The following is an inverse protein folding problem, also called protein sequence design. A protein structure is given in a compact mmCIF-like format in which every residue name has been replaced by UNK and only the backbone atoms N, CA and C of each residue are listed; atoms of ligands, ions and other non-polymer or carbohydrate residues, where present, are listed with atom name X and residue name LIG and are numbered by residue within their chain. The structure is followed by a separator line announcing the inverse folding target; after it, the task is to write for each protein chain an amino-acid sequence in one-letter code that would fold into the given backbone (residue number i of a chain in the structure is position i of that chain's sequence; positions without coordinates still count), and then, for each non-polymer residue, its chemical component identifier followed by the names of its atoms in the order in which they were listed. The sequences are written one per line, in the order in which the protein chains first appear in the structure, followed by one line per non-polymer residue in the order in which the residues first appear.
data_IF_964087153941
#
_entry.id   IF_964087153941
#
_cell.length_a   1.000
_cell.length_b   1.000
_cell.length_c   1.000
_cell.angle_alpha   90.00
_cell.angle_beta   90.00
_cell.angle_gamma   90.00
#
_symmetry.space_group_name_H-M   'P 1'
#
loop_
_entity.id
_entity.type
_entity.pdbx_description
1 polymer ?
#
# COMPACT_ATOMS: atom_id res chain seq x y z
N UNK A 1 4.44 -14.51 27.33
CA UNK A 1 5.34 -15.34 26.77
C UNK A 1 5.15 -16.45 25.67
N UNK A 2 4.36 -17.04 25.09
CA UNK A 2 3.95 -17.43 24.25
C UNK A 2 3.29 -16.80 22.95
N UNK A 3 2.48 -16.11 23.18
CA UNK A 3 2.26 -14.88 22.63
C UNK A 3 2.98 -14.43 21.88
N UNK A 4 3.98 -13.82 22.69
CA UNK A 4 4.94 -13.16 21.78
C UNK A 4 6.00 -13.97 20.90
N UNK A 5 6.23 -15.42 21.32
CA UNK A 5 7.13 -15.30 20.44
C UNK A 5 6.41 -15.75 19.30
N UNK A 6 4.81 -16.57 18.90
CA UNK A 6 4.37 -17.06 18.12
C UNK A 6 4.07 -15.54 17.09
N UNK A 7 3.84 -14.10 17.48
CA UNK A 7 3.57 -13.04 17.13
C UNK A 7 5.34 -12.55 16.36
N UNK A 8 6.00 -12.83 16.62
CA UNK A 8 7.21 -12.59 16.51
C UNK A 8 7.69 -12.94 15.21
N UNK A 9 7.87 -14.80 15.76
CA UNK A 9 7.67 -16.12 14.43
C UNK A 9 6.96 -15.18 13.26
N UNK A 10 5.65 -15.04 13.33
CA UNK A 10 5.15 -14.44 12.26
C UNK A 10 5.39 -13.26 11.27
N UNK A 11 5.72 -12.28 12.42
CA UNK A 11 6.27 -11.15 11.83
C UNK A 11 7.44 -11.33 11.19
N UNK A 12 8.22 -11.98 11.46
CA UNK A 12 9.44 -12.62 10.67
C UNK A 12 9.53 -12.75 9.59
N UNK A 13 8.53 -14.04 9.33
CA UNK A 13 7.53 -14.53 8.05
C UNK A 13 6.82 -13.65 7.24
N UNK A 14 5.90 -12.76 7.65
CA UNK A 14 5.42 -11.98 7.10
C UNK A 14 6.31 -10.30 6.65
N UNK A 15 7.50 -10.24 7.58
CA UNK A 15 8.59 -9.26 7.15
C UNK A 15 9.77 -9.74 5.81
N UNK A 16 9.78 -11.68 6.00
CA UNK A 16 10.11 -12.12 4.95
C UNK A 16 9.43 -12.14 3.11
N UNK A 17 8.68 -12.52 3.98
CA UNK A 17 7.48 -12.48 2.65
C UNK A 17 7.11 -10.92 1.39
N UNK A 18 6.95 -9.93 2.56
CA UNK A 18 6.42 -8.79 1.94
C UNK A 18 7.46 -8.08 1.41
N UNK A 19 8.93 -7.93 2.01
CA UNK A 19 10.10 -7.46 1.89
C UNK A 19 11.01 -8.34 1.22
N UNK A 20 11.50 -8.86 1.99
CA UNK A 20 12.73 -9.66 1.75
C UNK A 20 12.89 -10.46 0.61
N UNK A 21 11.85 -11.19 0.17
CA UNK A 21 11.25 -12.02 -1.11
C UNK A 21 11.08 -11.08 -2.52
N UNK A 22 10.28 -9.70 -2.43
CA UNK A 22 10.44 -9.16 -3.26
C UNK A 22 11.65 -8.37 -3.66
N UNK A 23 12.37 -7.96 -2.66
CA UNK A 23 13.94 -7.42 -2.60
C UNK A 23 14.49 -8.03 -3.04
N UNK A 24 15.01 -9.34 -2.52
CA UNK A 24 15.71 -10.22 -3.18
C UNK A 24 15.31 -10.62 -4.75
N UNK A 25 14.36 -10.34 -5.34
CA UNK A 25 14.04 -10.98 -6.59
C UNK A 25 14.29 -9.22 -7.42
N UNK A 26 15.07 -8.48 -7.10
CA UNK A 26 14.46 -6.42 -7.55
C UNK A 26 13.38 -6.49 -7.41
N UNK A 27 11.81 -6.50 -7.41
CA UNK A 27 10.63 -6.82 -7.24
C UNK A 27 10.29 -5.41 -6.54
N UNK A 28 9.52 -4.36 -6.51
CA UNK A 28 8.45 -3.67 -6.20
C UNK A 28 7.52 -4.21 -5.06
N UNK A 29 7.74 -3.77 -3.64
CA UNK A 29 6.75 -4.42 -2.49
C UNK A 29 5.73 -3.56 -2.57
N UNK A 30 4.78 -3.98 -3.04
CA UNK A 30 3.01 -3.98 -2.82
C UNK A 30 2.12 -4.27 -1.87
N UNK A 31 1.92 -3.85 -0.73
CA UNK A 31 1.21 -4.34 0.05
C UNK A 31 -0.17 -3.95 0.32
N UNK A 32 -1.06 -4.66 -0.17
CA UNK A 32 -2.51 -4.05 0.13
C UNK A 32 -3.25 -3.91 1.35
N UNK A 33 -4.08 -3.19 1.72
CA UNK A 33 -4.93 -3.15 3.14
C UNK A 33 -4.68 -3.87 3.96
N UNK A 34 -5.24 -5.72 3.91
CA UNK A 34 -5.64 -6.90 4.63
C UNK A 34 -4.06 -6.97 4.92
N UNK A 35 -3.04 -7.36 3.99
CA UNK A 35 -1.50 -7.47 4.35
C UNK A 35 -1.10 -6.80 5.32
N UNK A 36 -0.92 -5.13 4.54
CA UNK A 36 -0.62 -4.33 5.78
C UNK A 36 -1.06 -4.14 7.36
N UNK A 37 -2.35 -4.28 7.16
CA UNK A 37 -3.41 -4.23 8.92
C UNK A 37 -2.56 -5.41 9.37
N UNK A 38 -2.44 -6.30 9.01
CA UNK A 38 -1.78 -7.77 9.77
C UNK A 38 -0.09 -7.62 9.80
N UNK A 39 0.33 -7.21 8.77
CA UNK A 39 1.61 -6.67 9.47
C UNK A 39 1.87 -5.93 10.48
N UNK A 40 1.40 -4.56 10.15
CA UNK A 40 1.36 -3.65 11.17
C UNK A 40 0.85 -4.29 12.58
N UNK A 41 0.23 -4.87 12.80
CA UNK A 41 -0.41 -5.30 13.99
C UNK A 41 0.19 -5.96 14.70
N UNK A 42 0.93 -7.33 13.89
CA UNK A 42 1.87 -8.16 14.35
C UNK A 42 3.40 -7.62 14.57
N UNK A 43 3.76 -6.65 14.25
CA UNK A 43 4.72 -5.81 14.90
C UNK A 43 4.44 -4.72 15.48
N UNK A 44 3.21 -4.56 16.38
CA UNK A 44 2.78 -3.55 17.32
C UNK A 44 2.67 -4.61 18.88
N UNK A 45 1.67 -5.73 17.98
CA UNK A 45 2.18 -6.91 19.48
C UNK A 45 3.29 -7.10 19.90
N UNK A 46 4.21 -7.54 18.63
CA UNK A 46 5.65 -8.29 19.15
C UNK A 46 6.37 -7.01 19.85
N UNK A 47 6.27 -6.04 19.90
CA UNK A 47 7.13 -4.54 20.26
C UNK A 47 6.21 -4.13 22.05
N UNK A 48 5.07 -4.80 22.22
CA UNK A 48 4.39 -4.63 23.30
C UNK A 48 5.24 -4.75 24.46
N UNK A 49 6.12 -5.80 24.63
CA UNK A 49 7.09 -6.19 26.17
C UNK A 49 8.41 -4.97 26.23
N UNK A 50 8.53 -3.98 24.87
CA UNK A 50 9.77 -3.29 25.19
C UNK A 50 9.23 -2.09 25.00
N UNK A 51 8.19 -1.55 24.56
CA UNK A 51 7.47 -0.13 24.52
C UNK A 51 6.40 0.05 25.76
N UNK A 52 6.45 1.46 26.15
CA UNK A 52 5.35 1.78 27.15
C UNK A 52 4.14 1.89 26.84
N UNK A 53 3.44 1.91 27.26
CA UNK A 53 1.60 1.95 27.17
C UNK A 53 1.62 2.68 26.30
N UNK A 54 1.84 4.60 26.61
CA UNK A 54 1.39 5.45 25.65
C UNK A 54 2.00 5.50 23.89
N UNK A 55 2.83 5.07 23.85
CA UNK A 55 3.50 4.22 21.86
C UNK A 55 2.67 3.53 21.66
N UNK A 56 2.29 2.61 22.36
CA UNK A 56 1.25 1.68 22.18
C UNK A 56 -0.44 2.02 21.59
N UNK A 57 -0.92 3.12 22.55
CA UNK A 57 -1.77 3.62 22.31
C UNK A 57 -1.81 4.55 20.81
N UNK A 58 -0.53 5.26 20.65
CA UNK A 58 -0.08 5.97 19.60
C UNK A 58 -0.57 5.10 18.60
N UNK A 59 0.40 3.92 18.34
CA UNK A 59 0.79 3.02 17.48
C UNK A 59 -0.88 2.69 16.68
N UNK A 60 -1.93 2.55 17.91
CA UNK A 60 -2.95 1.65 17.87
C UNK A 60 -4.01 2.65 17.20
N UNK A 61 -4.16 4.21 17.57
CA UNK A 61 -4.02 4.82 16.58
C UNK A 61 -4.13 5.41 15.34
N UNK A 62 -2.54 4.95 15.27
CA UNK A 62 -2.24 5.73 13.96
C UNK A 62 -2.85 4.42 12.92
N UNK A 63 -2.85 2.75 13.29
CA UNK A 63 -3.58 1.70 12.87
C UNK A 63 -4.41 2.06 12.05
N UNK A 64 -5.50 2.44 13.17
CA UNK A 64 -7.25 2.52 13.05
C UNK A 64 -7.36 3.61 12.09
N UNK A 65 -6.18 4.64 11.87
CA UNK A 65 -6.56 5.86 10.70
C UNK A 65 -5.99 5.12 9.58
N UNK A 66 -5.15 4.58 9.51
CA UNK A 66 -4.52 3.98 7.98
C UNK A 66 -5.72 2.61 7.90
N UNK A 67 -6.68 2.02 8.57
CA UNK A 67 -7.66 1.12 8.38
C UNK A 67 -8.72 1.69 7.69
N UNK A 68 -9.16 2.85 7.91
CA UNK A 68 -9.86 4.06 7.35
C UNK A 68 -10.09 4.28 5.93
N UNK A 69 -8.63 5.06 6.17
CA UNK A 69 -7.74 5.74 4.53
C UNK A 69 -7.75 4.05 3.70
N UNK A 70 -7.63 3.12 3.95
CA UNK A 70 -7.11 2.15 3.09
C UNK A 70 -6.26 2.31 2.37
N UNK A 71 -4.96 2.66 2.48
CA UNK A 71 -3.98 2.83 1.42
C UNK A 71 -3.23 1.74 0.94
N UNK A 72 -2.40 1.70 0.04
CA UNK A 72 -1.58 0.57 -0.16
C UNK A 72 -0.15 0.90 0.05
N UNK A 73 0.87 0.07 0.82
CA UNK A 73 1.88 0.54 0.77
C UNK A 73 3.17 0.25 -0.23
N UNK A 74 3.81 1.16 -1.05
CA UNK A 74 4.06 0.69 -2.44
C UNK A 74 5.81 1.39 -2.19
N UNK A 75 6.68 0.21 -2.35
CA UNK A 75 7.92 0.41 -2.41
C UNK A 75 9.12 0.01 -3.27
N UNK A 76 9.80 1.12 -3.58
CA UNK A 76 10.65 0.24 -4.95
C UNK A 76 10.32 1.11 -6.01
N UNK A 77 9.38 1.69 -6.07
CA UNK A 77 8.59 2.80 -7.26
C UNK A 77 8.87 4.00 -6.66
N UNK A 78 9.05 4.86 -7.59
CA UNK A 78 9.14 6.54 -7.45
C UNK A 78 7.76 7.14 -7.86
N UNK A 79 7.50 8.23 -7.39
CA UNK A 79 6.12 8.77 -7.61
C UNK A 79 5.88 8.82 -8.86
N UNK A 80 6.93 8.85 -10.26
CA UNK A 80 6.93 9.57 -11.50
C UNK A 80 6.53 8.02 -12.08
N UNK A 81 7.06 6.54 -11.39
CA UNK A 81 6.75 5.66 -11.91
C UNK A 81 5.50 5.40 -11.41
N UNK A 82 5.34 5.66 -10.75
CA UNK A 82 3.82 5.04 -10.42
C UNK A 82 2.56 6.38 -11.35
N UNK A 83 3.17 7.35 -11.64
CA UNK A 83 2.15 8.19 -12.21
C UNK A 83 2.29 7.70 -13.79
N UNK A 84 3.49 7.00 -14.08
CA UNK A 84 3.30 6.33 -15.61
C UNK A 84 2.36 4.94 -15.63
N UNK A 85 2.69 4.32 -14.70
CA UNK A 85 2.25 3.11 -14.51
C UNK A 85 0.24 3.33 -14.46
N UNK A 86 -0.04 4.26 -13.71
CA UNK A 86 -1.56 4.38 -13.63
C UNK A 86 -1.69 5.13 -15.19
N UNK A 87 -1.11 6.30 -16.31
CA UNK A 87 -1.16 6.37 -17.37
C UNK A 87 -1.27 5.11 -18.45
N UNK A 88 -0.29 4.42 -18.05
CA UNK A 88 -0.23 2.87 -18.70
C UNK A 88 -1.60 2.17 -18.51
N UNK A 89 -1.99 2.02 -17.52
CA UNK A 89 -3.29 1.34 -16.84
C UNK A 89 -4.23 1.77 -17.45
N UNK A 90 -4.41 3.53 -17.63
CA UNK A 90 -5.98 4.00 -18.37
C UNK A 90 -6.05 4.05 -19.93
N UNK A 91 -4.62 3.93 -20.70
CA UNK A 91 -4.93 3.95 -21.91
C UNK A 91 -5.27 2.51 -22.21
N UNK A 92 -4.80 1.46 -21.19
CA UNK A 92 -4.89 -0.37 -21.74
C UNK A 92 -6.61 -0.45 -21.50
N UNK A 93 -7.18 0.30 -20.82
CA UNK A 93 -8.31 -0.18 -20.66
C UNK A 93 -9.80 1.54 -20.99
N UNK A 94 -8.76 2.17 -21.67
CA UNK A 94 -9.44 3.18 -22.28
C UNK A 94 -10.84 4.03 -21.42
N UNK A 95 -10.20 4.04 -20.15
CA UNK A 95 -10.82 4.75 -19.14
C UNK A 95 -10.47 6.69 -19.18
N UNK A 96 -10.79 7.60 -19.03
CA UNK A 96 -10.51 8.72 -19.29
C UNK A 96 -9.54 9.26 -18.00
N UNK A 97 -8.49 9.58 -17.61
CA UNK A 97 -7.65 10.33 -16.43
C UNK A 97 -7.79 11.80 -16.38
N UNK A 98 -7.89 12.01 -15.05
CA UNK A 98 -8.10 13.95 -15.21
C UNK A 98 -6.85 14.08 -13.92
N UNK A 99 -6.27 14.73 -14.42
CA UNK A 99 -5.50 15.10 -13.35
C UNK A 99 -5.75 16.55 -12.45
N UNK A 100 -5.48 16.50 -11.13
CA UNK A 100 -6.07 17.48 -10.48
C UNK A 100 -4.79 17.62 -9.33
N UNK A 101 -4.77 18.75 -8.84
CA UNK A 101 -3.52 19.33 -8.79
C UNK A 101 -2.38 18.00 -7.69
N UNK A 102 -3.00 17.21 -6.89
CA UNK A 102 -2.67 16.28 -5.78
C UNK A 102 -3.62 15.27 -6.20
N UNK A 103 -4.19 14.74 -7.13
CA UNK A 103 -5.01 13.54 -7.09
C UNK A 103 -5.53 12.94 -8.75
N UNK A 104 -5.47 11.84 -9.00
CA UNK A 104 -6.18 11.80 -10.27
C UNK A 104 -7.33 11.25 -10.10
N UNK A 105 -8.30 11.06 -11.25
CA UNK A 105 -9.37 11.03 -11.61
C UNK A 105 -9.64 10.13 -12.49
N UNK A 106 -10.21 8.84 -12.16
CA UNK A 106 -10.02 7.79 -13.80
C UNK A 106 -11.85 7.59 -13.70
N UNK A 107 -12.14 7.80 -14.88
CA UNK A 107 -13.76 7.50 -15.21
C UNK A 107 -15.13 8.13 -14.50
N UNK A 108 -14.35 9.51 -14.06
CA UNK A 108 -15.44 10.00 -13.11
C UNK A 108 -15.47 9.36 -11.59
N UNK A 109 -15.11 8.39 -11.80
CA UNK A 109 -15.97 7.53 -10.56
C UNK A 109 -14.87 6.81 -9.50
N UNK A 110 -13.45 6.99 -9.86
CA UNK A 110 -12.49 6.71 -8.77
C UNK A 110 -11.75 7.98 -8.53
N UNK A 111 -11.15 8.60 -7.34
CA UNK A 111 -10.44 9.45 -7.29
C UNK A 111 -8.82 8.38 -6.29
N UNK A 112 -8.06 8.66 -7.02
CA UNK A 112 -6.32 8.39 -6.74
C UNK A 112 -5.73 9.57 -5.67
N UNK A 113 -5.17 9.06 -4.83
CA UNK A 113 -4.10 9.98 -3.82
C UNK A 113 -3.22 9.17 -3.79
N UNK A 114 -1.91 9.78 -3.85
CA UNK A 114 -0.27 9.37 -3.88
C UNK A 114 -0.16 10.22 -2.67
N UNK A 115 0.61 9.78 -1.43
CA UNK A 115 1.16 10.70 -0.91
C UNK A 115 2.89 9.51 -0.51
N UNK A 116 3.41 10.46 -1.36
CA UNK A 116 4.92 10.16 -1.36
C UNK A 116 5.78 10.46 0.19
N UNK A 117 6.20 9.09 1.00
CA UNK A 117 6.63 9.25 1.69
C UNK A 117 7.93 9.83 2.35
N UNK A 118 9.21 9.01 1.64
CA UNK A 118 10.71 9.69 1.48
C UNK A 118 11.16 8.96 -0.03
N UNK A 119 12.27 8.77 -0.45
CA UNK A 119 12.46 8.17 -1.54
C UNK A 119 11.39 7.15 -2.47
N UNK A 120 11.95 6.31 -2.86
CA UNK A 120 11.01 5.16 -3.38
C UNK A 120 9.91 4.43 -2.33
N UNK A 121 9.21 5.28 -1.48
CA UNK A 121 8.48 5.13 -0.92
C UNK A 121 7.09 5.76 -0.98
N UNK A 122 5.88 5.12 -0.68
CA UNK A 122 4.73 6.03 -1.57
C UNK A 122 3.37 5.24 -0.71
N UNK A 123 2.48 6.18 -0.45
CA UNK A 123 0.88 5.21 -0.22
C UNK A 123 0.27 5.75 -1.34
N UNK A 124 -0.47 4.60 -1.52
CA UNK A 124 -1.73 5.06 -2.43
C UNK A 124 -3.17 4.20 -2.05
N UNK A 125 -3.70 5.81 -1.70
CA UNK A 125 -4.88 4.77 -1.83
C UNK A 125 -6.40 5.48 -2.83
N UNK A 126 -7.23 4.39 -2.61
CA UNK A 126 -8.26 4.58 -3.87
C UNK A 126 -9.69 4.91 -3.18
N UNK A 127 -9.84 6.11 -3.46
CA UNK A 127 -11.41 6.45 -2.99
C UNK A 127 -12.79 6.15 -4.17
N UNK A 128 -13.79 5.24 -4.26
CA UNK A 128 -14.71 5.13 -4.73
C UNK A 128 -15.41 6.46 -4.50
N UNK A 129 -15.98 6.67 -5.63
CA UNK A 129 -16.90 7.78 -6.35
C UNK A 129 -18.26 7.39 -6.13
N UNK A 130 -18.35 6.29 -7.70
CA UNK A 130 -19.53 5.49 -7.88
C UNK A 130 -18.97 4.37 -8.19
N UNK A 131 -19.17 3.04 -8.77
CA UNK A 131 -19.49 1.85 -9.03
C UNK A 131 -19.07 1.99 -10.39
N UNK A 132 -17.60 2.18 -11.38
CA UNK A 132 -17.67 1.53 -12.37
C UNK A 132 -17.08 0.21 -12.54
N UNK A 133 -17.49 -0.43 -13.51
CA UNK A 133 -16.33 -1.69 -13.66
C UNK A 133 -15.09 -1.29 -14.20
N UNK A 134 -15.08 -0.79 -15.06
CA UNK A 134 -14.41 0.21 -15.84
C UNK A 134 -13.16 0.39 -14.87
N UNK A 135 -13.54 1.50 -13.87
CA UNK A 135 -11.94 2.17 -13.19
C UNK A 135 -11.71 1.25 -12.04
N UNK A 136 -12.35 -0.06 -11.21
CA UNK A 136 -12.31 -1.22 -11.04
C UNK A 136 -11.05 -2.16 -11.77
N UNK A 137 -11.02 -2.47 -13.06
CA UNK A 137 -10.32 -2.33 -14.05
C UNK A 137 -8.83 -1.75 -14.02
N UNK A 138 -8.83 -0.85 -14.13
CA UNK A 138 -7.77 0.16 -14.21
C UNK A 138 -6.62 -0.27 -13.18
N UNK A 139 -7.83 -0.10 -12.05
CA UNK A 139 -7.23 -0.60 -10.51
C UNK A 139 -6.19 -2.03 -10.76
N UNK A 140 -6.33 -2.66 -11.29
CA UNK A 140 -6.04 -4.42 -11.33
C UNK A 140 -4.76 -4.31 -12.33
N UNK A 141 -5.29 -3.63 -13.21
CA UNK A 141 -3.91 -3.24 -14.25
C UNK A 141 -2.95 -2.43 -13.99
N UNK A 142 -3.57 -1.58 -13.26
CA UNK A 142 -2.37 -0.30 -11.81
C UNK A 142 -1.54 -1.49 -11.64
N UNK A 143 -2.13 -1.76 -10.59
CA UNK A 143 -1.28 -3.26 -9.81
C UNK A 143 -0.46 -3.70 -10.53
N UNK A 144 -0.66 -4.46 -11.25
CA UNK A 144 0.18 -5.18 -12.21
C UNK A 144 1.32 -4.68 -13.28
N UNK A 145 1.35 -3.57 -13.37
CA UNK A 145 2.22 -2.97 -14.11
C UNK A 145 2.98 -1.82 -12.79
N UNK A 146 2.61 -2.07 -11.52
CA UNK A 146 3.53 -1.81 -10.48
C UNK A 146 4.25 -2.95 -10.67
N UNK A 147 3.73 -3.91 -10.08
CA UNK A 147 4.33 -5.35 -9.62
C UNK A 147 5.48 -5.61 -10.81
N UNK A 148 5.33 -4.96 -11.85
CA UNK A 148 6.23 -5.41 -13.06
C UNK A 148 7.93 -4.03 -13.50
N UNK A 149 7.82 -3.44 -12.82
CA UNK A 149 8.76 -2.54 -12.30
C UNK A 149 10.19 -3.56 -11.68
N UNK A 150 10.95 -3.28 -12.18
CA UNK A 150 12.17 -3.55 -11.40
C UNK A 150 13.16 -2.73 -10.90
N UNK A 151 13.73 -2.86 -9.47
CA UNK A 151 14.01 -2.17 -8.33
C UNK A 151 15.83 -2.23 -8.85
#
# INVERSE_FOLDING_TARGET
MWIFYTTLVLFTLLTGYFFVFPLYKKRPVLIKKGGFIVYSLSLVISSLPFLGIWTFIIAIAVLLLLYFLNPWFVYGVTGVMLFEALEKAALATRAPIEKLDNKYKIDGSMEIRSFNLAGKTSLVSFKKTSNSKRARLTVVVFKKFIQNYFI
#
